data_IF_927149241792
#
_entry.id   IF_927149241792
#
_cell.length_a   1.000
_cell.length_b   1.000
_cell.length_c   1.000
_cell.angle_alpha   90.00
_cell.angle_beta   90.00
_cell.angle_gamma   90.00
#
_symmetry.space_group_name_H-M   'P 1'
#
loop_
_entity.id
_entity.type
_entity.pdbx_description
1 polymer ?
#
# COMPACT_ATOMS: atom_id res chain seq x y z
N UNK A 1 -11.51 -31.25 -13.09
CA UNK A 1 -10.83 -30.07 -13.34
C UNK A 1 -9.24 -30.73 -13.54
N UNK A 2 -8.72 -30.39 -14.62
CA UNK A 2 -7.47 -30.42 -14.69
C UNK A 2 -6.20 -30.15 -13.29
N UNK A 3 -5.71 -31.16 -13.43
CA UNK A 3 -4.97 -31.00 -11.57
C UNK A 3 -3.93 -29.45 -11.98
N UNK A 4 -3.13 -29.57 -12.97
CA UNK A 4 -2.30 -28.33 -13.40
C UNK A 4 -3.16 -27.37 -13.26
N UNK A 5 -4.38 -26.78 -14.12
CA UNK A 5 -5.01 -25.89 -13.73
C UNK A 5 -5.45 -25.63 -12.30
N UNK A 6 -5.93 -26.66 -11.70
CA UNK A 6 -6.30 -26.18 -10.46
C UNK A 6 -5.25 -25.83 -9.64
N UNK A 7 -3.81 -26.07 -9.99
CA UNK A 7 -3.04 -25.80 -9.04
C UNK A 7 -2.67 -24.11 -9.59
N UNK A 8 -2.45 -23.92 -10.46
CA UNK A 8 -2.24 -22.54 -11.35
C UNK A 8 -3.35 -21.44 -10.42
N UNK A 9 -5.01 -21.47 -10.41
CA UNK A 9 -5.56 -21.43 -9.29
C UNK A 9 -5.87 -21.08 -8.56
N UNK A 10 -5.17 -21.69 -7.82
CA UNK A 10 -4.81 -21.80 -5.96
C UNK A 10 -3.25 -20.94 -5.85
N UNK A 11 -2.06 -21.51 -6.66
CA UNK A 11 -1.31 -19.98 -6.45
C UNK A 11 -1.51 -18.60 -7.21
N UNK A 12 -2.44 -18.46 -8.25
CA UNK A 12 -2.94 -16.76 -8.53
C UNK A 12 -3.91 -16.45 -7.21
N UNK A 13 -4.86 -17.31 -6.82
CA UNK A 13 -5.42 -16.74 -5.19
C UNK A 13 -4.39 -16.50 -4.35
N UNK A 14 -3.56 -16.89 -3.90
CA UNK A 14 -2.31 -16.83 -2.46
C UNK A 14 -1.70 -15.74 -3.04
N UNK A 15 -1.00 -14.84 -4.39
CA UNK A 15 -0.49 -13.93 -5.43
C UNK A 15 -1.53 -13.34 -5.01
N UNK A 16 -2.71 -13.03 -4.82
CA UNK A 16 -3.62 -12.03 -4.84
C UNK A 16 -3.98 -11.58 -3.46
N UNK A 17 -4.15 -12.45 -2.27
CA UNK A 17 -3.99 -12.18 -0.75
C UNK A 17 -2.63 -12.16 -0.53
N UNK A 18 -1.25 -12.48 -0.74
CA UNK A 18 -0.11 -11.95 -0.56
C UNK A 18 -0.08 -10.44 -0.93
N UNK A 19 -0.24 -9.85 -1.94
CA UNK A 19 -0.71 -8.28 -2.65
C UNK A 19 -1.49 -7.43 -1.98
N UNK A 20 -2.15 -8.34 -1.11
CA UNK A 20 -3.38 -7.24 -0.64
C UNK A 20 -3.17 -7.03 0.67
N UNK A 21 -2.48 -8.28 1.54
CA UNK A 21 -1.58 -8.24 2.53
C UNK A 21 -0.25 -6.82 2.47
N UNK A 22 0.46 -7.28 1.25
CA UNK A 22 1.52 -6.20 1.16
C UNK A 22 1.03 -4.09 1.07
N UNK A 23 -0.43 -4.31 0.35
CA UNK A 23 -0.99 -2.78 -0.09
C UNK A 23 -1.52 -2.38 1.65
N UNK A 24 -2.13 -3.35 2.50
CA UNK A 24 -2.09 -2.98 3.90
C UNK A 24 -1.31 -2.93 4.70
N UNK A 25 -0.12 -3.82 4.79
CA UNK A 25 1.23 -3.38 5.04
C UNK A 25 1.94 -2.03 4.63
N UNK A 26 1.81 -1.62 3.88
CA UNK A 26 2.43 -0.59 3.10
C UNK A 26 1.52 0.51 3.51
N UNK A 27 0.23 0.73 3.82
CA UNK A 27 -0.55 1.66 4.60
C UNK A 27 -0.43 1.84 5.69
N UNK A 28 -0.27 0.80 6.27
CA UNK A 28 0.41 0.68 7.92
C UNK A 28 1.59 1.66 8.53
N UNK A 29 2.28 1.15 7.16
CA UNK A 29 3.48 1.89 7.50
C UNK A 29 3.74 3.52 7.48
N UNK A 30 2.79 3.76 6.18
CA UNK A 30 2.49 4.93 5.79
C UNK A 30 2.05 6.03 7.23
N UNK A 31 0.86 5.34 7.73
CA UNK A 31 0.33 6.22 8.75
C UNK A 31 1.01 6.44 10.04
N UNK A 32 1.89 4.82 10.18
CA UNK A 32 2.84 5.42 11.20
C UNK A 32 3.96 6.36 11.12
N UNK A 33 4.75 6.25 9.75
CA UNK A 33 5.71 7.45 9.26
C UNK A 33 4.57 8.63 9.46
N UNK A 34 3.47 8.87 9.24
CA UNK A 34 2.89 10.11 9.55
C UNK A 34 2.26 10.35 10.76
N UNK A 35 2.39 9.41 11.62
CA UNK A 35 2.38 9.46 13.67
C UNK A 35 3.38 10.32 14.16
N UNK A 36 4.42 9.74 13.20
CA UNK A 36 5.88 10.02 13.70
C UNK A 36 6.44 11.39 13.62
N UNK A 37 6.24 11.63 12.51
CA UNK A 37 6.22 13.27 11.92
C UNK A 37 5.38 14.29 13.10
N UNK A 38 4.39 13.65 13.15
CA UNK A 38 3.14 14.70 13.98
C UNK A 38 3.75 14.84 15.26
N UNK A 39 4.35 13.25 15.72
CA UNK A 39 5.03 13.58 17.18
C UNK A 39 6.56 14.09 17.34
N UNK A 40 6.61 14.80 16.13
CA UNK A 40 7.94 15.80 16.20
C UNK A 40 9.32 15.00 16.16
N UNK A 41 9.40 13.41 15.78
CA UNK A 41 10.49 12.69 15.31
C UNK A 41 11.41 13.20 14.14
N UNK A 42 12.02 13.19 13.88
CA UNK A 42 13.02 13.31 12.83
C UNK A 42 12.97 12.36 11.66
N UNK A 43 12.70 12.96 10.58
CA UNK A 43 13.06 12.30 9.24
C UNK A 43 13.80 11.48 9.44
N UNK A 44 14.94 11.13 9.80
CA UNK A 44 16.25 10.51 10.07
C UNK A 44 15.93 9.71 10.52
N UNK A 45 15.62 10.08 11.85
CA UNK A 45 14.67 8.69 13.02
C UNK A 45 14.06 8.00 12.46
N UNK A 46 12.51 8.52 11.81
CA UNK A 46 11.76 7.36 11.35
C UNK A 46 12.14 6.61 10.39
N UNK A 47 12.90 7.21 9.44
CA UNK A 47 13.64 6.39 7.91
C UNK A 47 14.63 5.55 8.49
N UNK A 48 15.19 5.42 9.57
CA UNK A 48 15.80 4.44 10.26
C UNK A 48 15.40 3.03 10.98
N UNK A 49 14.10 3.57 11.65
CA UNK A 49 12.87 2.63 12.45
C UNK A 49 12.24 2.13 11.41
N UNK A 50 12.18 2.58 10.30
CA UNK A 50 11.79 1.51 9.14
C UNK A 50 12.51 1.07 8.45
N UNK A 51 14.19 1.05 8.76
CA UNK A 51 14.71 0.27 7.90
C UNK A 51 15.09 0.85 5.93
N UNK A 52 14.85 2.47 6.06
CA UNK A 52 14.81 3.16 4.81
C UNK A 52 15.90 4.12 4.18
N UNK A 53 16.03 4.65 3.62
CA UNK A 53 17.05 5.94 3.02
C UNK A 53 15.97 7.18 3.54
N UNK A 54 16.20 8.53 3.25
CA UNK A 54 15.92 9.69 3.55
C UNK A 54 14.79 9.94 2.39
N UNK A 55 15.61 9.70 1.04
CA UNK A 55 14.61 10.00 0.14
C UNK A 55 13.75 9.18 -0.25
N UNK A 56 13.46 7.68 0.09
CA UNK A 56 12.48 6.91 -0.19
C UNK A 56 11.42 7.37 1.21
N UNK A 57 11.92 7.13 2.37
CA UNK A 57 10.91 7.79 3.20
C UNK A 57 9.87 9.26 2.71
N UNK A 58 10.91 9.74 1.92
CA UNK A 58 10.30 11.03 1.49
C UNK A 58 9.47 10.76 0.13
N UNK A 59 9.73 9.69 -0.61
CA UNK A 59 8.77 9.38 -1.83
C UNK A 59 7.51 8.56 -1.46
N UNK A 60 7.56 7.32 -0.17
CA UNK A 60 6.93 6.80 0.39
C UNK A 60 5.25 7.65 0.63
N UNK A 61 5.95 9.14 1.80
CA UNK A 61 5.26 9.89 2.17
C UNK A 61 4.39 10.80 0.66
N UNK A 62 5.09 11.27 -0.49
CA UNK A 62 4.38 11.64 -1.52
C UNK A 62 3.89 11.11 -2.38
N UNK A 63 4.02 9.49 -2.32
CA UNK A 63 3.17 8.53 -3.14
C UNK A 63 1.47 8.40 -2.49
N UNK A 64 1.23 8.50 -1.34
CA UNK A 64 -0.03 8.91 -0.34
C UNK A 64 -0.81 10.07 -0.90
N UNK A 65 -0.43 10.42 -1.35
CA UNK A 65 -0.71 12.16 -2.20
C UNK A 65 -1.16 12.07 -3.71
N UNK A 66 -0.82 10.56 -4.68
CA UNK A 66 -1.09 10.10 -5.98
C UNK A 66 -1.60 8.91 -5.85
N UNK A 67 -2.20 8.07 -5.08
CA UNK A 67 -3.56 7.57 -5.36
C UNK A 67 -4.49 8.47 -5.34
N UNK A 68 -5.06 8.43 -6.66
CA UNK A 68 -6.66 8.69 -7.13
C UNK A 68 -7.36 7.82 -6.04
N UNK A 69 -8.17 8.70 -4.77
CA UNK A 69 -9.23 7.70 -4.51
C UNK A 69 -10.17 7.32 -5.85
N UNK A 70 -10.11 6.27 -5.32
CA UNK A 70 -11.37 5.09 -6.32
C UNK A 70 -12.14 6.29 -7.41
N UNK A 71 -11.89 5.49 -8.33
CA UNK A 71 -13.23 5.80 -9.02
C UNK A 71 -14.68 5.89 -8.66
N UNK A 72 -15.27 6.74 -8.37
CA UNK A 72 -16.23 6.89 -8.06
C UNK A 72 -17.59 7.79 -9.48
N UNK A 73 -17.48 7.43 -10.23
CA UNK A 73 -17.90 7.80 -10.98
C UNK A 73 -19.17 6.85 -12.11
N UNK A 74 -19.92 6.32 -10.84
CA UNK A 74 -21.18 5.68 -11.56
C UNK A 74 -22.16 6.43 -10.66
N UNK A 75 -22.46 7.49 -11.49
CA UNK A 75 -23.64 8.17 -11.63
C UNK A 75 -24.12 8.11 -13.04
N UNK A 76 -25.02 7.00 -13.78
CA UNK A 76 -25.48 6.60 -14.77
C UNK A 76 -26.86 7.63 -14.12
N UNK A 77 -27.21 8.77 -14.03
CA UNK A 77 -28.60 9.60 -14.07
C UNK A 77 -28.73 8.82 -15.55
N UNK A 78 -30.25 8.03 -16.07
CA UNK A 78 -30.67 8.39 -17.50
C UNK A 78 -31.30 7.46 -17.47
N UNK A 79 -32.72 6.98 -17.74
CA UNK A 79 -33.88 7.37 -17.69
C UNK A 79 -35.26 6.67 -17.49
#
# INVERSE_FOLDING_TARGET
>A
MDKHLSNIWSASAELEMIQFRNDQAHERLVQALCEAMAARISPAAAAAAANMSLSELFDTLRGRRTTPSAENSNAVHDS
#
